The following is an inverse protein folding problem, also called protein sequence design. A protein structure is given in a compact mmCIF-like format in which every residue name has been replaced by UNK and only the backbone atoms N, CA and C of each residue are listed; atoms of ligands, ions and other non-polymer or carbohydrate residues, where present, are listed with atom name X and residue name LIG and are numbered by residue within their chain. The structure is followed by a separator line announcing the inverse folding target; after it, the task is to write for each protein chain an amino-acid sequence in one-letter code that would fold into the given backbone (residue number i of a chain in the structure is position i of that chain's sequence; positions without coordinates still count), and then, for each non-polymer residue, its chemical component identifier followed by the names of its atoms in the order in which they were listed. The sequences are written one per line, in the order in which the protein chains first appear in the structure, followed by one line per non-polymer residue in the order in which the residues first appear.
data_IF_821231147891
#
_entry.id   IF_821231147891
#
_cell.length_a   1.000
_cell.length_b   1.000
_cell.length_c   1.000
_cell.angle_alpha   90.00
_cell.angle_beta   90.00
_cell.angle_gamma   90.00
#
_symmetry.space_group_name_H-M   'P 1'
#
loop_
_entity.id
_entity.type
_entity.pdbx_description
1 polymer ?
#
# COMPACT_ATOMS: atom_id res chain seq x y z
N UNK A 1 11.43 -14.89 10.21
CA UNK A 1 11.16 -14.08 11.57
C UNK A 1 11.59 -13.19 11.27
N UNK A 2 10.13 -11.99 12.20
CA UNK A 2 10.62 -10.52 11.56
C UNK A 2 11.05 -10.16 13.24
N UNK A 3 12.08 -9.18 12.76
CA UNK A 3 13.24 -8.82 13.94
C UNK A 3 12.67 -7.48 14.37
N UNK A 4 11.53 -6.96 13.76
CA UNK A 4 11.16 -5.37 14.12
C UNK A 4 9.89 -5.40 14.67
N UNK A 5 9.83 -4.02 15.44
CA UNK A 5 8.47 -4.10 16.45
C UNK A 5 7.10 -3.88 15.33
N UNK A 6 6.00 -4.16 15.67
CA UNK A 6 4.82 -4.30 15.19
C UNK A 6 4.55 -2.76 15.04
N UNK A 7 4.46 -1.93 14.27
CA UNK A 7 3.47 -0.69 14.61
C UNK A 7 2.26 -0.59 14.81
N UNK A 8 1.57 0.11 15.49
CA UNK A 8 0.09 0.20 16.28
C UNK A 8 0.01 1.13 16.30
N UNK A 9 -1.31 2.08 15.20
CA UNK A 9 -2.00 2.85 15.11
C UNK A 9 -3.25 3.05 15.30
N UNK A 10 -3.86 3.82 16.44
CA UNK A 10 -5.24 4.02 16.70
C UNK A 10 -6.02 2.54 16.72
N UNK A 11 -5.25 1.48 17.70
CA UNK A 11 -4.91 0.58 18.03
C UNK A 11 -5.16 -0.91 17.03
N UNK A 12 -5.13 -0.40 15.42
CA UNK A 12 -4.70 -1.32 14.18
C UNK A 12 -3.09 -1.42 14.35
N UNK A 13 -3.06 -2.98 14.51
CA UNK A 13 -1.52 -3.05 13.75
C UNK A 13 -1.19 -3.33 12.24
N UNK A 14 -0.05 -2.81 12.23
CA UNK A 14 -0.30 -2.24 10.79
C UNK A 14 0.95 -3.12 10.16
N UNK A 15 0.57 -4.17 9.03
CA UNK A 15 1.11 -5.25 8.28
C UNK A 15 1.53 -5.05 6.89
N UNK A 16 2.17 -5.72 6.03
CA UNK A 16 2.59 -4.93 4.82
C UNK A 16 2.91 -6.85 3.72
N UNK A 17 2.45 -6.88 2.74
CA UNK A 17 2.99 -8.07 2.24
C UNK A 17 4.02 -7.84 1.37
N UNK A 18 5.05 -9.18 1.18
CA UNK A 18 6.34 -8.69 0.91
C UNK A 18 7.09 -7.80 -0.34
N UNK A 19 5.90 -7.90 -0.92
CA UNK A 19 6.12 -6.52 -2.31
C UNK A 19 5.37 -5.45 -1.97
N UNK A 20 4.82 -4.92 -0.91
CA UNK A 20 4.61 -3.79 -0.59
C UNK A 20 6.00 -3.50 0.35
N UNK A 21 5.95 -4.31 1.23
CA UNK A 21 7.04 -3.83 2.04
C UNK A 21 8.69 -3.55 0.86
N UNK A 22 8.97 -4.30 0.12
CA UNK A 22 9.73 -3.79 -1.08
C UNK A 22 9.62 -2.67 -1.40
N UNK A 23 8.29 -2.40 -1.94
CA UNK A 23 8.15 -0.86 -2.65
C UNK A 23 8.22 0.19 -1.84
N UNK A 24 8.37 0.18 -0.95
CA UNK A 24 8.29 0.91 0.19
C UNK A 24 9.54 1.39 0.48
N UNK A 25 10.32 0.20 0.62
CA UNK A 25 11.83 0.00 0.67
C UNK A 25 13.00 1.08 -0.18
N UNK A 26 11.99 0.62 -1.18
CA UNK A 26 12.82 0.70 -2.57
C UNK A 26 12.39 2.41 -2.87
N UNK A 27 11.21 2.58 -2.36
CA UNK A 27 11.28 4.13 -2.51
C UNK A 27 11.72 5.51 -1.81
N UNK A 28 11.68 4.64 -0.14
CA UNK A 28 12.18 5.48 0.89
C UNK A 28 13.93 5.43 0.47
N UNK A 29 14.49 4.63 -0.23
CA UNK A 29 16.18 4.41 -0.61
C UNK A 29 16.23 6.21 -1.72
N UNK A 30 15.25 5.63 -3.25
CA UNK A 30 15.24 6.47 -3.69
C UNK A 30 15.50 8.06 -3.30
N UNK A 31 14.16 8.59 -2.13
CA UNK A 31 13.84 9.59 -1.85
C UNK A 31 15.58 9.93 -0.88
N UNK A 32 16.02 9.40 -0.25
CA UNK A 32 17.21 9.49 0.65
C UNK A 32 18.34 9.57 -0.39
N UNK A 33 18.39 9.07 -1.46
CA UNK A 33 19.53 9.42 -2.72
C UNK A 33 19.06 10.70 -3.23
N UNK A 34 17.83 11.41 -3.19
CA UNK A 34 17.37 12.21 -3.93
C UNK A 34 18.46 13.80 -2.94
N UNK A 35 17.97 13.48 -1.51
CA UNK A 35 18.22 14.25 -0.81
C UNK A 35 19.29 14.58 -0.42
N UNK A 36 20.58 13.48 -0.64
CA UNK A 36 21.77 13.40 -0.65
C UNK A 36 22.56 14.16 -2.21
N UNK A 37 21.63 14.35 -3.12
CA UNK A 37 22.23 15.07 -4.27
C UNK A 37 21.44 16.35 -4.22
N UNK A 38 20.77 17.05 -3.89
CA UNK A 38 19.86 17.54 -3.93
C UNK A 38 19.08 18.28 -2.27
N UNK A 39 19.87 18.40 -1.00
CA UNK A 39 19.34 18.58 -0.22
C UNK A 39 18.58 19.99 0.04
N UNK A 40 18.61 20.79 -0.92
CA UNK A 40 17.88 21.92 -0.80
C UNK A 40 16.00 21.65 -1.37
N UNK A 41 16.39 20.71 -2.37
CA UNK A 41 15.35 20.54 -3.76
C UNK A 41 14.56 19.42 -3.63
N UNK A 42 14.73 18.57 -2.87
CA UNK A 42 14.32 17.18 -2.81
C UNK A 42 13.16 16.87 -2.74
N UNK A 43 12.19 17.53 -2.00
CA UNK A 43 11.01 18.10 -1.61
C UNK A 43 10.17 18.32 -2.62
N UNK A 44 10.49 18.72 -3.82
CA UNK A 44 9.60 18.87 -4.95
C UNK A 44 9.63 17.99 -6.02
N UNK A 45 10.47 16.74 -5.61
CA UNK A 45 10.50 15.19 -6.99
C UNK A 45 9.10 14.76 -6.59
N UNK A 46 9.01 14.44 -7.06
CA UNK A 46 7.92 13.11 -7.32
C UNK A 46 7.61 12.23 -6.64
N UNK A 47 9.40 11.60 -6.14
CA UNK A 47 9.39 10.44 -5.40
C UNK A 47 9.16 10.72 -3.85
N UNK A 48 9.52 12.19 -3.36
CA UNK A 48 9.53 12.37 -2.51
C UNK A 48 8.02 12.50 -1.98
N UNK A 49 7.28 13.16 -2.82
CA UNK A 49 5.76 13.30 -3.30
C UNK A 49 4.87 11.90 -2.87
N UNK A 50 5.14 11.28 -3.81
CA UNK A 50 4.61 9.92 -3.69
C UNK A 50 4.68 9.41 -2.14
N UNK A 51 6.15 9.35 -1.35
CA UNK A 51 6.29 8.72 -0.38
C UNK A 51 5.43 9.58 1.00
N UNK A 52 5.39 10.74 0.72
CA UNK A 52 4.64 11.76 2.18
C UNK A 52 3.75 11.36 1.60
N UNK A 53 3.07 10.83 0.48
CA UNK A 53 1.43 10.96 0.65
C UNK A 53 1.02 8.80 0.78
N UNK A 54 1.43 8.24 0.80
CA UNK A 54 1.87 7.17 0.87
C UNK A 54 1.95 6.82 2.65
N UNK A 55 3.15 7.44 3.09
CA UNK A 55 3.54 7.84 4.61
C UNK A 55 2.42 7.93 5.49
N UNK A 56 1.59 9.14 4.88
CA UNK A 56 0.05 9.75 5.62
C UNK A 56 -0.77 8.42 5.43
N UNK A 57 -1.24 8.22 4.41
CA UNK A 57 -2.04 7.33 3.94
C UNK A 57 -1.39 6.14 4.58
N UNK A 58 -1.15 5.26 5.17
CA UNK A 58 -0.76 4.01 5.68
C UNK A 58 -0.86 3.89 7.14
N UNK A 59 -0.34 5.32 8.09
CA UNK A 59 -0.18 5.66 8.96
C UNK A 59 -0.68 6.76 10.11
N UNK A 60 -1.69 7.32 9.07
CA UNK A 60 -2.61 8.11 9.45
C UNK A 60 -4.07 7.95 9.17
N UNK A 61 -4.38 8.36 7.70
CA UNK A 61 -5.31 7.99 7.01
C UNK A 61 -6.31 6.55 7.12
N UNK A 62 -5.49 5.16 6.88
CA UNK A 62 -5.85 4.54 7.11
C UNK A 62 -6.15 3.75 8.31
N UNK A 63 -5.65 4.09 9.19
CA UNK A 63 -5.66 3.50 10.72
C UNK A 63 -6.97 4.66 11.17
N UNK A 64 -7.25 5.65 10.48
CA UNK A 64 -8.46 6.43 11.21
C UNK A 64 -10.01 5.41 11.18
N UNK A 65 -9.79 4.95 9.96
CA UNK A 65 -10.97 3.92 9.25
C UNK A 65 -10.63 3.26 8.41
N UNK A 66 -10.62 1.95 8.63
CA UNK A 66 -10.17 1.31 7.29
C UNK A 66 -11.57 0.50 6.74
N UNK A 67 -12.62 1.18 7.21
CA UNK A 67 -14.16 0.09 6.09
C UNK A 67 -14.28 1.45 5.98
N UNK A 68 -13.95 2.78 5.88
CA UNK A 68 -14.60 4.20 4.87
C UNK A 68 -15.00 3.81 3.64
N UNK A 69 -15.99 4.38 3.27
CA UNK A 69 -16.29 4.04 2.44
C UNK A 69 -15.19 4.57 0.57
N UNK A 70 -14.55 5.50 0.85
CA UNK A 70 -13.58 5.92 0.26
C UNK A 70 -13.01 4.88 -0.59
N UNK A 71 -12.52 3.57 0.82
CA UNK A 71 -11.52 3.15 0.21
C UNK A 71 -12.24 1.77 -0.72
N UNK A 72 -13.73 1.38 -1.00
CA UNK A 72 -14.32 0.45 -1.52
C UNK A 72 -14.02 0.54 -3.14
N UNK A 73 -13.61 -0.71 -3.58
CA UNK A 73 -13.38 -0.01 -5.23
C UNK A 73 -13.84 -0.75 -5.93
N UNK A 74 -15.69 -1.16 -5.61
CA UNK A 74 -16.33 -0.65 -6.65
C UNK A 74 -16.46 -1.88 -7.41
N UNK A 75 -16.35 -1.81 -8.86
CA UNK A 75 -16.83 -2.92 -9.97
C UNK A 75 -15.26 -3.43 -10.50
N UNK A 76 -14.34 -2.42 -10.14
CA UNK A 76 -12.92 -2.15 -10.91
C UNK A 76 -11.86 -3.81 -10.67
N UNK A 77 -12.51 -4.91 -9.88
CA UNK A 77 -11.37 -6.32 -9.71
C UNK A 77 -12.60 -7.03 -9.54
N UNK A 78 -14.27 -6.91 -10.02
CA UNK A 78 -14.73 -8.01 -9.62
C UNK A 78 -15.39 -8.27 -8.39
N UNK A 79 -16.47 -9.04 -8.69
CA UNK A 79 -17.46 -9.81 -7.22
C UNK A 79 -16.43 -10.42 -6.18
N UNK A 80 -15.76 -10.66 -6.93
CA UNK A 80 -14.77 -12.05 -6.19
C UNK A 80 -13.57 -11.58 -5.25
N UNK A 81 -13.07 -10.42 -5.81
CA UNK A 81 -12.47 -9.69 -4.96
C UNK A 81 -12.95 -8.23 -4.11
N UNK A 82 -14.85 -7.99 -3.93
CA UNK A 82 -14.92 -6.72 -3.09
C UNK A 82 -14.51 -7.01 -1.91
N UNK A 83 -13.91 -8.01 -1.43
CA UNK A 83 -12.81 -7.78 0.03
C UNK A 83 -11.80 -6.72 0.08
N UNK A 84 -11.42 -6.68 -0.86
CA UNK A 84 -10.10 -6.15 -0.84
C UNK A 84 -10.66 -4.48 -0.87
N UNK A 85 -9.69 -3.65 -0.58
CA UNK A 85 -10.12 -2.17 0.00
C UNK A 85 -9.04 -1.41 -1.36
N UNK A 86 -9.20 -0.15 -1.37
CA UNK A 86 -7.88 0.62 -2.55
C UNK A 86 -8.55 2.27 -1.85
N UNK A 87 -7.14 2.37 -1.78
CA UNK A 87 -6.83 3.67 -1.10
C UNK A 87 -6.40 4.45 -3.09
N UNK A 88 -7.10 6.05 -3.16
CA UNK A 88 -7.23 6.46 -4.49
C UNK A 88 -7.11 7.92 -4.52
N UNK A 89 -8.00 8.08 -3.16
CA UNK A 89 -7.60 9.71 -3.12
C UNK A 89 -6.48 9.83 -1.93
N UNK A 90 -5.73 11.11 -2.34
CA UNK A 90 -5.00 11.78 -1.38
C UNK A 90 -3.69 10.96 -1.60
N UNK A 91 -3.38 9.93 -2.83
CA UNK A 91 -2.24 9.85 -3.39
C UNK A 91 -1.99 10.31 -4.43
N UNK A 92 -0.55 10.55 -4.96
CA UNK A 92 -0.22 11.48 -6.55
C UNK A 92 -0.90 10.99 -7.50
N UNK A 93 -1.93 11.56 -8.59
CA UNK A 93 -2.76 10.91 -9.87
C UNK A 93 -2.42 9.20 -10.32
N UNK A 94 -3.15 8.48 -10.47
CA UNK A 94 -2.98 7.36 -11.10
C UNK A 94 -1.91 6.27 -10.37
N UNK A 95 -1.96 6.92 -9.23
CA UNK A 95 -1.53 5.52 -8.37
C UNK A 95 -2.79 5.32 -7.15
N UNK A 96 -2.71 3.77 -7.05
CA UNK A 96 -3.53 3.20 -6.03
C UNK A 96 -2.47 1.84 -5.10
N UNK A 97 -3.11 2.04 -4.18
CA UNK A 97 -2.82 1.03 -2.59
C UNK A 97 -3.84 0.17 -1.90
N UNK A 98 -3.35 -0.70 -2.35
CA UNK A 98 -4.60 -1.93 -2.25
C UNK A 98 -4.56 -2.82 -0.61
N UNK A 99 -5.34 -3.04 0.18
CA UNK A 99 -5.06 -3.49 1.56
C UNK A 99 -6.43 -4.43 1.87
N UNK A 100 -6.43 -5.18 2.55
CA UNK A 100 -7.60 -5.95 3.48
C UNK A 100 -7.36 -5.29 4.99
N UNK A 101 -8.47 -5.57 5.54
CA UNK A 101 -8.53 -5.52 6.96
C UNK A 101 -9.51 -6.32 7.82
N UNK A 102 -9.01 -6.59 9.59
CA UNK A 102 -9.97 -7.28 10.05
C UNK A 102 -9.81 -6.80 11.20
N UNK A 103 -11.46 -6.31 11.59
CA UNK A 103 -11.90 -5.48 12.81
C UNK A 103 -11.91 -6.87 14.09
N UNK A 104 -11.76 -7.81 13.92
CA UNK A 104 -11.28 -8.71 15.32
C UNK A 104 -10.43 -8.80 15.58
N UNK A 105 -10.35 -9.01 16.82
CA UNK A 105 -9.13 -8.59 18.03
C UNK A 105 -8.19 -9.57 17.37
N UNK A 106 -7.07 -9.65 17.23
CA UNK A 106 -6.34 -8.12 17.02
C UNK A 106 -6.61 -7.40 15.79
N UNK A 107 -6.73 -6.09 15.88
CA UNK A 107 -7.27 -5.83 14.52
C UNK A 107 -6.04 -5.03 13.70
N UNK A 108 -6.18 -5.50 12.49
CA UNK A 108 -5.03 -5.91 11.52
C UNK A 108 -5.53 -4.96 10.18
N UNK A 109 -4.37 -4.76 9.79
CA UNK A 109 -4.37 -3.64 8.55
C UNK A 109 -3.18 -4.42 7.58
N UNK A 110 -3.40 -4.78 6.44
CA UNK A 110 -2.17 -5.79 5.62
C UNK A 110 -2.20 -4.91 4.00
N UNK A 111 -1.28 -4.19 3.87
CA UNK A 111 -1.21 -3.37 2.98
C UNK A 111 -0.76 -4.37 1.66
N UNK A 112 -1.08 -4.49 0.69
CA UNK A 112 -0.69 -5.86 -0.25
C UNK A 112 0.24 -5.37 -1.59
N UNK A 113 0.00 -3.87 -2.05
CA UNK A 113 0.76 -3.56 -3.14
C UNK A 113 0.49 -1.96 -3.25
N UNK A 114 1.52 -1.20 -3.90
CA UNK A 114 1.61 -0.03 -4.58
C UNK A 114 2.07 -0.10 -5.51
N UNK A 115 1.43 0.52 -6.68
CA UNK A 115 1.68 0.26 -7.99
C UNK A 115 2.29 1.61 -8.41
N UNK A 116 3.32 0.74 -9.44
CA UNK A 116 4.76 2.06 -9.89
C UNK A 116 4.49 2.69 -11.22
N UNK A 117 5.57 3.62 -11.81
CA UNK A 117 5.36 4.64 -13.03
C UNK A 117 4.90 3.68 -14.43
N UNK A 118 5.12 2.30 -14.21
CA UNK A 118 4.89 1.42 -15.32
C UNK A 118 3.64 0.75 -15.08
N UNK A 119 2.76 0.87 -14.23
CA UNK A 119 1.46 0.47 -13.45
C UNK A 119 0.68 1.44 -13.50
N UNK A 120 0.78 3.11 -13.71
CA UNK A 120 -0.42 4.19 -13.46
C UNK A 120 -1.89 3.58 -13.83
N UNK A 121 -2.87 4.04 -12.80
CA UNK A 121 -4.24 4.05 -13.85
C UNK A 121 -4.19 4.47 -14.87
N UNK A 122 -4.67 4.11 -15.83
CA UNK A 122 -5.35 3.55 -17.22
C UNK A 122 -5.86 2.89 -17.73
N UNK A 123 -6.91 3.46 -17.99
CA UNK A 123 -8.28 2.91 -18.45
C UNK A 123 -8.04 1.72 -19.51
N UNK A 124 -9.02 0.63 -19.62
CA UNK A 124 -8.48 -0.52 -21.18
C UNK A 124 -6.97 -0.62 -21.15
N UNK A 125 -5.86 -0.42 -20.34
CA UNK A 125 -4.84 -0.63 -20.72
C UNK A 125 -4.67 -2.48 -20.10
N UNK A 126 -3.72 -3.00 -20.58
CA UNK A 126 -3.09 -3.75 -20.58
C UNK A 126 -1.94 -3.92 -18.91
N UNK A 127 -1.22 -2.55 -18.55
CA UNK A 127 -0.70 -1.84 -17.92
C UNK A 127 -1.67 -1.14 -17.00
N UNK A 128 -2.54 -0.84 -16.88
CA UNK A 128 -3.46 -0.19 -16.07
C UNK A 128 -3.62 -1.23 -14.38
N UNK A 129 -3.55 -0.02 -13.59
CA UNK A 129 -3.22 -0.75 -12.27
C UNK A 129 -4.12 -1.82 -11.87
N UNK A 130 -5.17 -1.73 -11.88
CA UNK A 130 -6.19 -3.03 -11.84
C UNK A 130 -6.49 -4.29 -12.66
N UNK A 131 -5.60 -3.91 -13.27
CA UNK A 131 -5.50 -5.34 -14.44
C UNK A 131 -4.12 -6.09 -14.63
N UNK A 132 -3.25 -5.16 -13.73
CA UNK A 132 -1.95 -5.46 -13.20
C UNK A 132 -1.98 -6.24 -11.54
N UNK A 133 -3.43 -5.53 -10.82
CA UNK A 133 -3.40 -6.38 -9.50
C UNK A 133 -4.22 -7.59 -9.90
N UNK A 134 -4.90 -7.58 -10.43
CA UNK A 134 -5.64 -8.77 -10.84
C UNK A 134 -5.16 -10.09 -11.34
N UNK A 135 -3.82 -9.95 -11.96
CA UNK A 135 -3.58 -10.64 -12.62
C UNK A 135 -1.78 -11.24 -11.46
N UNK A 136 -1.42 -10.28 -11.05
CA UNK A 136 -0.96 -10.81 -9.48
C UNK A 136 -1.77 -11.98 -8.82
N UNK A 137 -2.53 -11.32 -8.30
CA UNK A 137 -4.19 -12.54 -7.60
C UNK A 137 -4.47 -13.61 -8.67
N UNK A 138 -3.85 -13.65 -9.75
CA UNK A 138 -4.77 -15.16 -10.64
C UNK A 138 -3.22 -15.58 -10.49
N UNK A 139 -2.19 -15.11 -10.87
CA UNK A 139 -0.69 -15.82 -10.74
C UNK A 139 -0.33 -16.31 -9.04
N UNK A 140 -0.88 -16.12 -8.07
CA UNK A 140 -0.77 -16.23 -6.49
C UNK A 140 0.21 -15.34 -6.22
N UNK A 141 0.89 -14.37 -6.95
CA UNK A 141 2.13 -13.24 -6.40
C UNK A 141 1.58 -13.10 -5.01
N UNK A 142 0.36 -12.37 -5.18
CA UNK A 142 -0.30 -11.67 -3.84
C UNK A 142 -1.42 -12.41 -3.65
N UNK A 143 -1.32 -13.45 -1.90
CA UNK A 143 -2.67 -14.03 -1.83
C UNK A 143 -4.19 -13.13 -1.62
N UNK A 144 -4.97 -13.87 -2.29
CA UNK A 144 -6.60 -13.98 -2.54
C UNK A 144 -7.36 -13.59 -0.75
N UNK A 145 -6.99 -14.40 0.19
CA UNK A 145 -7.97 -14.57 0.91
C UNK A 145 -6.86 -13.88 2.43
N UNK A 146 -7.56 -13.35 3.26
CA UNK A 146 -6.86 -12.85 4.55
C UNK A 146 -6.01 -13.44 5.46
N UNK A 147 -6.20 -14.64 5.37
CA UNK A 147 -5.64 -15.46 5.91
C UNK A 147 -4.42 -15.88 5.64
N UNK A 148 -4.29 -15.85 4.39
CA UNK A 148 -3.19 -16.36 3.77
C UNK A 148 -1.75 -15.01 3.28
N UNK A 149 -2.58 -13.99 3.35
CA UNK A 149 -2.33 -12.47 3.16
C UNK A 149 -1.55 -12.11 4.37
N UNK A 150 -2.16 -12.50 5.47
CA UNK A 150 -1.71 -12.56 6.98
C UNK A 150 -0.61 -13.09 7.01
N UNK A 151 -0.25 -14.35 6.61
CA UNK A 151 0.39 -15.38 6.86
C UNK A 151 2.03 -14.75 5.74
N UNK A 152 1.70 -14.14 5.04
CA UNK A 152 2.89 -13.91 4.83
C UNK A 152 3.47 -12.57 4.73
N UNK A 153 2.57 -11.79 5.60
CA UNK A 153 2.77 -10.71 5.64
C UNK A 153 4.07 -10.45 7.01
N UNK A 154 4.89 -9.27 6.96
CA UNK A 154 5.45 -8.64 7.91
C UNK A 154 5.35 -6.98 8.67
N UNK A 155 5.64 -6.69 9.75
CA UNK A 155 5.44 -5.35 10.09
C UNK A 155 5.90 -4.12 8.82
N UNK A 156 5.00 -3.15 9.30
CA UNK A 156 5.27 -2.16 8.59
C UNK A 156 6.83 -1.30 9.28
N UNK A 157 7.60 -1.05 8.46
CA UNK A 157 8.38 -0.64 9.59
C UNK A 157 8.21 0.69 10.73
N UNK A 158 8.85 0.98 11.09
CA UNK A 158 8.47 1.85 12.66
C UNK A 158 9.29 3.07 11.89
N UNK A 159 8.69 4.01 11.55
CA UNK A 159 9.27 5.24 11.03
C UNK A 159 9.66 6.41 11.93
N UNK A 160 11.01 6.25 12.03
CA UNK A 160 11.82 7.18 12.68
C UNK A 160 11.83 8.28 12.36
N UNK A 161 10.95 9.29 12.54
CA UNK A 161 10.71 10.74 12.40
C UNK A 161 10.02 11.73 11.38
#
# INVERSE_FOLDING_TARGET
MHSGTVTVVNDWALFGHPLFLQRLEDLIEEVEGLAEEDPDGFHHHAHYKLLEKVEEAILVRVPTNPAAPEYFQGKTLGKENGHWRRIKNGLPNRYRLFFQFRSDAPKSIIYAWLNDEATLRKDGSKTDVYAVFLAKLKRGEIPSSFAELERDAGPIPGHAG
#
